data_IF_352468215098
#
_entry.id   IF_352468215098
#
_cell.length_a   1.000
_cell.length_b   1.000
_cell.length_c   1.000
_cell.angle_alpha   90.00
_cell.angle_beta   90.00
_cell.angle_gamma   90.00
#
_symmetry.space_group_name_H-M   'P 1'
#
loop_
_entity.id
_entity.type
_entity.pdbx_description
1 polymer ?
#
# COMPACT_ATOMS: atom_id res chain seq x y z
N UNK A 1 23.10 -11.66 -9.04
CA UNK A 1 22.17 -12.36 -9.15
C UNK A 1 21.31 -11.05 -8.23
N UNK A 2 20.39 -10.68 -8.19
CA UNK A 2 19.54 -9.98 -7.78
C UNK A 2 18.89 -10.47 -6.24
N UNK A 3 18.81 -9.09 -5.20
CA UNK A 3 18.60 -10.17 -3.87
C UNK A 3 17.45 -9.81 -3.80
N UNK A 4 16.06 -10.12 -4.09
CA UNK A 4 14.81 -9.63 -3.95
C UNK A 4 14.18 -9.77 -2.41
N UNK A 5 14.87 -10.91 -1.37
CA UNK A 5 14.65 -10.74 -0.30
C UNK A 5 15.04 -9.60 0.17
N UNK A 6 16.55 -9.24 0.18
CA UNK A 6 16.98 -7.63 0.60
C UNK A 6 16.22 -6.75 0.53
N UNK A 7 16.13 -6.89 -1.21
CA UNK A 7 15.44 -5.39 -1.53
C UNK A 7 13.63 -5.55 -0.66
N UNK A 8 13.13 -6.31 -0.56
CA UNK A 8 11.96 -6.70 0.42
C UNK A 8 12.18 -6.02 1.48
N UNK A 9 13.14 -6.57 2.60
CA UNK A 9 13.36 -6.04 3.25
C UNK A 9 13.82 -4.62 3.54
N UNK A 10 14.32 -3.78 2.91
CA UNK A 10 14.40 -2.57 2.52
C UNK A 10 13.01 -1.36 2.75
N UNK A 11 12.06 -2.32 2.16
CA UNK A 11 11.11 -1.85 1.44
C UNK A 11 9.70 -2.08 2.80
N UNK A 12 9.87 -3.05 2.99
CA UNK A 12 9.15 -3.34 4.27
C UNK A 12 9.53 -2.49 5.49
N UNK A 13 10.81 -2.59 6.00
CA UNK A 13 11.00 -1.86 6.86
C UNK A 13 10.96 -0.45 6.95
N UNK A 14 10.72 0.32 5.84
CA UNK A 14 10.51 1.48 5.44
C UNK A 14 8.66 1.61 5.52
N UNK A 15 7.75 1.22 5.40
CA UNK A 15 6.57 1.16 5.39
C UNK A 15 5.40 0.22 6.34
N UNK A 16 6.09 -0.83 6.91
CA UNK A 16 5.40 -1.68 8.04
C UNK A 16 4.73 -1.23 8.60
N UNK A 17 5.26 -0.46 9.68
CA UNK A 17 4.50 0.49 11.28
C UNK A 17 3.27 1.18 10.18
N UNK A 18 3.73 1.80 9.14
CA UNK A 18 2.61 3.25 8.42
C UNK A 18 1.54 1.84 8.15
N UNK A 19 1.74 0.73 7.01
CA UNK A 19 1.18 -0.14 6.53
C UNK A 19 -0.28 -0.14 7.60
N UNK A 20 0.47 -0.61 8.63
CA UNK A 20 -0.35 -1.46 10.42
C UNK A 20 -1.09 -0.31 10.90
N UNK A 21 -0.86 1.01 10.93
CA UNK A 21 -1.13 1.82 11.34
C UNK A 21 -2.56 2.68 10.35
N UNK A 22 -2.58 2.43 9.06
CA UNK A 22 -3.47 2.31 8.18
C UNK A 22 -5.00 1.36 8.52
N UNK A 23 -4.07 0.25 8.50
CA UNK A 23 -4.97 -0.84 9.08
C UNK A 23 -6.01 -0.84 10.02
N UNK A 24 -5.25 -0.18 10.88
CA UNK A 24 -5.94 -0.17 12.43
C UNK A 24 -6.77 1.31 12.47
N UNK A 25 -6.20 2.47 11.94
CA UNK A 25 -6.66 3.67 11.98
C UNK A 25 -6.26 4.44 13.04
N UNK A 26 -5.05 4.29 13.87
CA UNK A 26 -4.08 4.77 14.32
C UNK A 26 -3.47 6.10 13.77
N UNK A 27 -4.69 6.71 13.86
CA UNK A 27 -4.28 8.38 13.24
C UNK A 27 -5.07 9.57 14.13
N UNK A 28 -4.46 10.53 14.35
CA UNK A 28 -4.84 11.60 15.43
C UNK A 28 -5.21 13.01 14.48
N UNK A 29 -5.28 12.54 13.02
CA UNK A 29 -5.77 13.91 12.16
C UNK A 29 -5.71 12.91 10.97
N UNK A 30 -6.68 13.26 10.21
CA UNK A 30 -7.40 12.78 8.74
C UNK A 30 -6.22 13.56 7.78
N UNK A 31 -5.23 14.80 8.11
CA UNK A 31 -3.99 15.16 7.44
C UNK A 31 -2.88 14.03 7.31
N UNK A 32 -2.98 13.35 8.58
CA UNK A 32 -1.82 12.92 8.90
C UNK A 32 -2.10 11.39 8.06
N UNK A 33 -3.34 10.66 8.04
CA UNK A 33 -4.01 9.70 7.29
C UNK A 33 -3.53 9.26 6.06
N UNK A 34 -3.89 10.84 5.49
CA UNK A 34 -4.12 11.34 3.96
C UNK A 34 -2.05 10.93 3.72
N UNK A 35 -1.23 11.71 4.72
CA UNK A 35 0.17 11.71 4.13
C UNK A 35 0.34 10.27 4.16
N UNK A 36 0.32 9.08 5.09
CA UNK A 36 0.80 8.44 5.13
C UNK A 36 0.36 7.28 4.56
N UNK A 37 -0.77 7.35 3.72
CA UNK A 37 -1.29 6.79 2.61
C UNK A 37 -0.70 6.86 1.81
N UNK A 38 -0.24 8.42 1.64
CA UNK A 38 0.26 8.50 -0.12
C UNK A 38 1.47 8.46 -0.19
N UNK A 39 2.45 8.52 1.09
CA UNK A 39 3.85 7.50 1.70
C UNK A 39 3.78 6.85 1.13
N UNK A 40 3.01 5.73 1.58
CA UNK A 40 3.04 3.99 1.60
C UNK A 40 2.66 3.96 0.12
N UNK A 41 1.58 4.12 -0.34
CA UNK A 41 1.35 4.44 -2.10
C UNK A 41 2.86 4.12 -2.79
N UNK A 42 3.00 5.48 -2.91
CA UNK A 42 4.11 5.75 -3.59
C UNK A 42 5.34 4.56 -3.46
N UNK A 43 5.66 4.64 -2.45
CA UNK A 43 6.73 3.53 -2.15
C UNK A 43 6.52 2.07 -2.12
N UNK A 44 5.26 1.68 -1.73
CA UNK A 44 4.24 0.55 -3.11
C UNK A 44 5.13 0.20 -4.81
N UNK A 45 4.61 1.09 -5.04
CA UNK A 45 4.44 1.32 -6.24
C UNK A 45 5.92 1.19 -7.02
N UNK A 46 6.79 2.41 -6.52
CA UNK A 46 7.86 2.09 -7.11
C UNK A 46 8.89 1.00 -6.31
N UNK A 47 8.11 0.20 -5.74
CA UNK A 47 9.03 -1.31 -5.69
C UNK A 47 8.45 -2.20 -6.37
N UNK A 48 7.20 -2.22 -6.02
CA UNK A 48 5.99 -3.31 -7.22
C UNK A 48 6.87 -3.11 -8.71
N UNK A 49 6.81 -1.56 -9.07
CA UNK A 49 7.56 -1.71 -10.38
C UNK A 49 8.61 -2.11 -11.03
N UNK A 50 9.43 -2.16 -9.88
CA UNK A 50 10.58 -3.37 -9.85
C UNK A 50 10.33 -4.37 -10.28
N UNK A 51 9.10 -5.02 -9.45
CA UNK A 51 9.08 -6.87 -9.53
C UNK A 51 8.62 -7.61 -10.98
N UNK A 52 9.67 -8.00 -11.37
CA UNK A 52 9.16 -9.41 -12.21
C UNK A 52 7.92 -10.38 -11.45
N UNK A 53 7.37 -11.21 -12.43
CA UNK A 53 6.60 -12.05 -12.37
C UNK A 53 7.37 -13.02 -11.34
N UNK A 54 8.33 -13.45 -12.00
CA UNK A 54 9.90 -14.56 -11.63
C UNK A 54 9.82 -14.14 -10.10
N UNK A 55 10.46 -12.98 -9.63
CA UNK A 55 10.47 -11.95 -8.73
C UNK A 55 9.13 -12.61 -7.21
N UNK A 56 7.99 -12.10 -8.21
CA UNK A 56 6.65 -12.80 -7.24
C UNK A 56 6.79 -13.88 -6.86
N UNK A 57 6.68 -14.86 -7.67
CA UNK A 57 6.60 -16.37 -7.72
C UNK A 57 7.36 -16.91 -6.88
N UNK A 58 8.72 -16.36 -6.94
CA UNK A 58 10.37 -16.32 -6.00
C UNK A 58 10.00 -16.23 -4.19
N UNK A 59 9.34 -14.88 -4.21
CA UNK A 59 8.84 -14.72 -2.70
C UNK A 59 7.60 -15.59 -2.43
N UNK A 60 6.59 -15.57 -2.88
CA UNK A 60 5.61 -17.06 -2.68
C UNK A 60 6.34 -17.85 -2.59
N UNK A 61 7.16 -18.45 -3.27
CA UNK A 61 7.71 -19.82 -2.77
C UNK A 61 8.64 -20.40 -1.58
N UNK A 62 9.80 -19.17 -1.80
CA UNK A 62 10.55 -18.81 -0.69
C UNK A 62 10.31 -18.24 0.33
N UNK A 63 9.32 -17.11 0.84
CA UNK A 63 9.37 -16.59 1.49
C UNK A 63 7.84 -15.97 1.17
N UNK A 64 6.72 -17.23 2.01
CA UNK A 64 5.35 -16.78 2.10
C UNK A 64 4.78 -15.20 3.05
N UNK A 65 5.71 -15.45 3.77
CA UNK A 65 4.99 -14.26 4.95
C UNK A 65 5.43 -12.76 3.96
N UNK A 66 6.64 -12.58 3.58
CA UNK A 66 6.75 -11.04 2.72
C UNK A 66 5.97 -11.27 1.38
N UNK A 67 5.49 -12.56 1.06
CA UNK A 67 4.46 -12.06 0.18
C UNK A 67 3.13 -12.12 0.25
N UNK A 68 2.99 -12.11 1.21
CA UNK A 68 1.04 -11.94 1.95
C UNK A 68 1.82 -10.52 2.19
N UNK A 69 2.34 -10.17 3.20
CA UNK A 69 2.94 -9.01 3.30
C UNK A 69 2.48 -8.04 2.64
N UNK A 70 3.32 -7.94 1.20
CA UNK A 70 3.13 -7.19 -0.03
C UNK A 70 1.63 -7.27 -0.60
N UNK A 71 0.73 -8.26 -0.29
CA UNK A 71 -0.38 -8.18 -0.49
C UNK A 71 -1.24 -7.48 -0.10
N UNK A 72 -1.17 -7.23 1.17
CA UNK A 72 -1.92 -6.74 2.96
C UNK A 72 -1.50 -5.15 1.82
N UNK A 73 -0.35 -4.45 2.04
CA UNK A 73 -0.06 -3.42 1.45
C UNK A 73 -0.58 -2.69 0.31
N UNK A 74 -1.02 -4.00 -0.81
CA UNK A 74 -1.57 -3.45 -1.98
C UNK A 74 -2.54 -3.37 -1.46
N UNK A 75 -3.28 -4.30 -1.15
CA UNK A 75 -5.09 -4.07 -0.42
C UNK A 75 -5.31 -3.10 0.18
N UNK A 76 -4.15 -2.58 1.17
CA UNK A 76 -4.94 -1.67 1.85
C UNK A 76 -5.06 -0.24 1.17
N UNK A 77 -3.84 -0.03 0.36
CA UNK A 77 -3.75 0.92 -0.59
C UNK A 77 -5.03 0.99 -1.45
N UNK A 78 -5.21 -0.33 -2.25
CA UNK A 78 -6.59 -0.40 -3.48
C UNK A 78 -7.73 -0.43 -2.40
N UNK A 79 -8.45 -0.75 -0.89
CA UNK A 79 -9.39 -0.06 -0.22
C UNK A 79 -9.02 1.43 -0.40
N UNK A 80 -8.29 2.11 0.38
CA UNK A 80 -8.33 3.40 1.13
C UNK A 80 -8.45 4.12 -0.50
N UNK A 81 -8.18 3.77 -1.53
CA UNK A 81 -7.57 4.58 -2.70
C UNK A 81 -9.36 4.59 -3.01
N UNK A 82 -9.97 3.39 -3.15
CA UNK A 82 -11.45 3.65 -3.95
C UNK A 82 -12.46 3.98 -2.76
N UNK A 83 -11.84 4.25 -1.08
CA UNK A 83 -12.78 4.82 -0.12
C UNK A 83 -12.81 6.38 -0.92
N UNK A 84 -11.65 6.89 -0.73
CA UNK A 84 -11.30 8.23 -1.16
C UNK A 84 -11.89 8.53 -2.70
N UNK A 85 -11.91 8.12 -3.81
CA UNK A 85 -12.86 7.90 -4.73
C UNK A 85 -14.02 8.03 -4.59
N UNK A 86 -14.61 7.39 -3.59
CA UNK A 86 -15.91 7.13 -3.34
C UNK A 86 -16.42 8.69 -2.76
N UNK A 87 -15.76 9.00 -1.61
CA UNK A 87 -16.45 10.06 -1.00
C UNK A 87 -15.52 11.61 -1.81
N UNK A 88 -14.79 11.55 -2.48
CA UNK A 88 -14.44 12.68 -3.38
C UNK A 88 -14.85 13.05 -4.59
N UNK A 89 -15.71 11.88 -5.52
CA UNK A 89 -16.23 12.08 -6.36
C UNK A 89 -17.58 13.57 -6.36
N UNK A 90 -17.69 14.29 -6.95
CA UNK A 90 -18.88 14.78 -6.82
C UNK A 90 -20.18 14.19 -7.11
N UNK A 91 -21.11 14.62 -6.55
CA UNK A 91 -21.86 13.28 -5.93
C UNK A 91 -22.73 14.25 -7.03
N UNK A 92 -23.14 13.16 -8.54
CA UNK A 92 -24.04 13.80 -9.60
C UNK A 92 -25.37 13.87 -8.73
N UNK A 93 -25.97 15.49 -8.56
CA UNK A 93 -27.52 15.31 -8.12
C UNK A 93 -27.18 16.57 -7.05
N UNK A 94 -26.38 16.81 -6.62
CA UNK A 94 -26.84 18.75 -5.69
C UNK A 94 -26.45 19.96 -6.56
N UNK A 95 -27.22 19.62 -7.77
CA UNK A 95 -28.19 20.95 -8.17
C UNK A 95 -28.73 21.09 -7.05
N UNK A 96 -28.62 21.77 -6.02
CA UNK A 96 -29.76 22.41 -5.36
C UNK A 96 -30.42 23.74 -6.11
N UNK A 97 -31.44 23.49 -6.07
CA UNK A 97 -32.19 24.66 -6.92
C UNK A 97 -32.25 26.00 -5.99
#
# INVERSE_FOLDING_TARGET
MRDIKQEFDQFWDGVSDIVISLIHSDYTSTDTFLSNFAFVKERYFKFNDTLSPEDRTWLAENHLPDFVELLQCSTAIAAISATLEHVTRPQAGTAIH
#
